data_IF_937816066900
#
_entry.id   IF_937816066900
#
_cell.length_a   1.000
_cell.length_b   1.000
_cell.length_c   1.000
_cell.angle_alpha   90.00
_cell.angle_beta   90.00
_cell.angle_gamma   90.00
#
_symmetry.space_group_name_H-M   'P 1'
#
loop_
_entity.id
_entity.type
_entity.pdbx_description
1 polymer ?
#
# COMPACT_ATOMS: atom_id res chain seq x y z
N UNK A 1 -0.45 -5.57 -41.45
CA UNK A 1 0.70 -6.38 -41.09
C UNK A 1 2.22 -5.46 -41.07
N UNK A 2 2.45 -4.59 -40.19
CA UNK A 2 4.08 -4.08 -40.12
C UNK A 2 3.75 -3.65 -38.55
N UNK A 3 4.10 -4.48 -37.28
CA UNK A 3 4.10 -3.41 -36.09
C UNK A 3 5.48 -3.07 -36.34
N UNK A 4 5.30 -1.27 -35.88
CA UNK A 4 6.96 -0.99 -35.64
C UNK A 4 7.08 -0.96 -33.90
N UNK A 5 7.82 -1.76 -34.09
CA UNK A 5 8.73 -2.22 -33.35
C UNK A 5 9.31 -0.73 -32.95
N UNK A 6 8.52 -0.12 -31.82
CA UNK A 6 9.32 1.08 -31.27
C UNK A 6 10.68 0.60 -29.86
N UNK A 7 11.53 0.85 -30.93
CA UNK A 7 13.00 1.12 -30.07
C UNK A 7 12.98 1.51 -29.17
N UNK A 8 12.30 1.37 -27.68
CA UNK A 8 12.94 1.85 -26.39
C UNK A 8 14.00 1.87 -26.23
N UNK A 9 14.81 3.14 -26.37
CA UNK A 9 15.79 3.50 -26.07
C UNK A 9 16.13 3.21 -24.53
N UNK A 10 17.26 2.65 -24.06
CA UNK A 10 17.58 2.50 -22.28
C UNK A 10 18.36 4.06 -22.29
N UNK A 11 17.21 4.46 -21.50
CA UNK A 11 17.21 5.77 -20.64
C UNK A 11 18.19 5.11 -19.50
N UNK A 12 19.50 4.80 -19.80
CA UNK A 12 20.95 5.10 -18.26
C UNK A 12 20.47 6.28 -18.37
N UNK A 13 20.23 6.99 -17.83
CA UNK A 13 20.18 8.56 -17.35
C UNK A 13 21.44 8.90 -16.78
N UNK A 14 22.32 9.70 -16.54
CA UNK A 14 23.85 10.45 -16.09
C UNK A 14 23.78 10.50 -14.71
N UNK A 15 22.81 10.13 -14.19
CA UNK A 15 21.94 10.73 -12.92
C UNK A 15 22.87 9.87 -12.28
N UNK A 16 23.28 9.81 -10.90
CA UNK A 16 24.12 9.28 -9.77
C UNK A 16 23.00 8.17 -8.70
N UNK A 17 23.10 7.16 -8.62
CA UNK A 17 21.66 6.95 -7.57
C UNK A 17 22.37 7.50 -6.11
N UNK A 18 21.08 7.59 -5.90
CA UNK A 18 21.03 8.04 -4.21
C UNK A 18 21.27 7.17 -3.50
N UNK A 19 22.10 7.90 -2.45
CA UNK A 19 22.30 7.16 -1.27
C UNK A 19 21.05 5.95 -0.52
N UNK A 20 21.65 5.28 -0.06
CA UNK A 20 20.46 4.93 0.44
C UNK A 20 19.76 5.21 1.98
N UNK A 21 18.51 5.76 1.74
CA UNK A 21 17.72 6.68 2.80
C UNK A 21 16.43 5.62 3.20
N UNK A 22 16.02 5.89 4.70
CA UNK A 22 14.90 5.42 4.93
C UNK A 22 13.70 6.02 4.17
N UNK A 23 12.78 6.05 3.47
CA UNK A 23 11.83 6.74 2.93
C UNK A 23 10.58 6.90 3.43
N UNK A 24 10.85 6.18 5.07
CA UNK A 24 9.69 7.10 5.75
C UNK A 24 10.10 8.15 6.37
N UNK A 25 11.64 7.95 6.32
CA UNK A 25 12.22 9.48 7.55
C UNK A 25 11.65 10.85 7.21
N UNK A 26 10.82 10.89 6.19
CA UNK A 26 10.55 12.25 5.69
C UNK A 26 8.92 12.29 6.11
N UNK A 27 8.46 11.26 7.13
CA UNK A 27 6.98 11.03 7.52
C UNK A 27 6.99 11.18 9.13
N UNK A 28 8.07 10.69 9.84
CA UNK A 28 8.04 10.70 11.05
C UNK A 28 8.26 11.46 11.98
N UNK A 29 7.79 12.89 11.40
CA UNK A 29 7.89 14.38 11.56
C UNK A 29 6.93 14.29 13.17
N UNK A 30 7.10 14.82 14.16
CA UNK A 30 6.57 15.16 15.71
C UNK A 30 5.25 16.13 15.53
N UNK A 31 5.22 16.63 13.97
CA UNK A 31 4.26 17.72 13.78
C UNK A 31 2.75 17.11 13.56
N UNK A 32 1.61 17.64 14.37
CA UNK A 32 0.34 16.75 14.54
C UNK A 32 -0.49 18.14 13.28
N UNK A 33 -1.68 17.00 12.85
CA UNK A 33 -2.27 17.75 11.93
C UNK A 33 -3.01 19.21 12.66
N UNK A 34 -2.99 20.21 12.19
CA UNK A 34 -3.62 21.16 13.27
C UNK A 34 -5.56 21.42 12.40
N UNK A 35 -5.88 20.95 11.39
CA UNK A 35 -7.19 21.10 10.96
C UNK A 35 -7.93 19.63 11.18
N UNK A 36 -8.99 19.97 11.61
CA UNK A 36 -10.10 18.93 11.46
C UNK A 36 -10.46 18.80 9.98
N UNK A 37 -11.01 17.25 9.29
CA UNK A 37 -11.39 17.15 8.02
C UNK A 37 -12.52 17.74 7.61
N UNK A 38 -12.69 18.22 6.55
CA UNK A 38 -13.71 18.44 5.90
C UNK A 38 -14.43 17.53 5.20
N UNK A 39 -15.67 17.24 5.07
CA UNK A 39 -16.55 16.06 4.58
C UNK A 39 -16.37 16.06 3.16
N UNK A 40 -16.26 15.59 2.59
CA UNK A 40 -16.39 15.08 1.13
C UNK A 40 -17.99 14.58 0.48
N UNK A 41 -18.94 15.14 0.43
CA UNK A 41 -20.25 14.58 0.29
C UNK A 41 -20.32 14.83 -1.59
N UNK A 42 -21.50 13.90 -2.33
CA UNK A 42 -21.33 13.76 -3.40
C UNK A 42 -21.86 15.57 -4.15
N UNK A 43 -22.35 16.30 -3.39
CA UNK A 43 -23.25 17.41 -3.46
C UNK A 43 -21.11 18.60 -3.80
N UNK A 44 -20.64 18.23 -3.59
CA UNK A 44 -19.08 18.90 -3.55
C UNK A 44 -18.56 18.46 -4.56
N UNK A 45 -18.65 16.95 -5.55
CA UNK A 45 -18.23 16.41 -6.76
C UNK A 45 -18.23 17.37 -8.07
N UNK A 46 -16.79 17.38 -8.64
CA UNK A 46 -17.27 18.45 -9.91
C UNK A 46 -17.99 17.43 -10.99
N UNK A 47 -19.12 17.93 -11.87
CA UNK A 47 -19.72 17.40 -12.97
C UNK A 47 -19.06 16.13 -13.67
N UNK A 48 -20.00 14.74 -13.52
CA UNK A 48 -19.53 13.59 -14.19
C UNK A 48 -18.95 12.86 -13.37
N UNK A 49 -19.08 12.89 -11.92
CA UNK A 49 -18.10 11.97 -11.03
C UNK A 49 -19.43 10.96 -10.76
N UNK A 50 -20.54 11.12 -11.24
CA UNK A 50 -21.28 9.68 -11.22
C UNK A 50 -21.30 9.00 -12.79
N UNK A 51 -20.68 8.98 -13.60
CA UNK A 51 -20.48 8.68 -15.31
C UNK A 51 -18.83 7.90 -15.42
N UNK A 52 -19.17 6.95 -16.27
CA UNK A 52 -17.07 6.16 -16.39
C UNK A 52 -16.64 7.38 -17.21
N UNK A 53 -15.43 7.52 -17.14
CA UNK A 53 -14.64 8.63 -17.34
C UNK A 53 -13.94 9.68 -16.95
N UNK A 54 -13.48 10.93 -17.42
CA UNK A 54 -12.85 11.92 -16.88
C UNK A 54 -13.66 12.78 -17.73
N UNK A 55 -14.30 14.27 -16.87
CA UNK A 55 -14.70 15.22 -17.54
C UNK A 55 -13.53 16.39 -17.13
N UNK A 56 -13.33 17.83 -17.79
CA UNK A 56 -12.03 18.88 -18.08
C UNK A 56 -12.29 19.38 -16.57
N UNK A 57 -13.36 19.19 -15.69
CA UNK A 57 -13.67 19.59 -14.23
C UNK A 57 -12.50 18.62 -13.52
N UNK A 58 -12.92 17.18 -13.37
CA UNK A 58 -12.78 16.17 -12.95
C UNK A 58 -10.83 16.10 -13.06
N UNK A 59 -10.34 16.47 -14.66
CA UNK A 59 -8.99 16.64 -14.94
C UNK A 59 -8.41 17.82 -14.13
N UNK A 60 -9.08 19.05 -13.94
CA UNK A 60 -8.35 20.00 -13.35
C UNK A 60 -8.38 19.66 -11.92
N UNK A 61 -9.07 19.33 -11.05
CA UNK A 61 -9.39 18.85 -9.81
C UNK A 61 -7.88 18.34 -9.63
N UNK A 62 -8.41 16.84 -10.42
CA UNK A 62 -7.06 15.93 -10.04
C UNK A 62 -5.73 16.98 -10.53
N UNK A 63 -5.32 17.47 -11.52
CA UNK A 63 -4.11 18.59 -11.53
C UNK A 63 -3.71 19.24 -10.19
N UNK A 64 -4.75 19.65 -10.14
CA UNK A 64 -4.74 20.88 -8.81
C UNK A 64 -4.48 20.11 -7.52
N UNK A 65 -5.30 18.66 -6.97
CA UNK A 65 -5.72 18.39 -5.92
C UNK A 65 -5.09 17.08 -5.55
N UNK A 66 -4.89 16.55 -6.49
CA UNK A 66 -4.14 15.26 -6.72
C UNK A 66 -5.34 13.81 -6.35
N UNK A 67 -6.33 14.12 -6.50
CA UNK A 67 -7.49 13.18 -6.77
C UNK A 67 -8.73 13.33 -7.32
N UNK A 68 -9.53 12.47 -7.67
CA UNK A 68 -10.63 12.37 -8.19
C UNK A 68 -11.83 11.14 -7.70
N UNK A 69 -13.11 11.40 -7.60
CA UNK A 69 -14.08 10.73 -6.95
C UNK A 69 -14.75 10.22 -7.95
N UNK A 70 -15.13 8.69 -8.15
CA UNK A 70 -16.37 7.77 -9.05
C UNK A 70 -17.07 7.79 -8.08
N UNK A 71 -18.20 7.83 -8.35
CA UNK A 71 -19.62 7.35 -7.60
C UNK A 71 -20.45 5.93 -8.16
N UNK A 72 -20.52 4.98 -7.28
CA UNK A 72 -21.35 4.12 -7.81
C UNK A 72 -20.22 3.50 -8.93
N UNK A 73 -19.08 3.60 -9.29
CA UNK A 73 -18.33 2.83 -9.91
C UNK A 73 -17.84 1.41 -10.15
N UNK A 74 -18.61 0.79 -9.22
CA UNK A 74 -18.43 -0.59 -8.71
C UNK A 74 -19.96 -1.17 -8.04
N UNK A 75 -20.68 -1.96 -9.03
CA UNK A 75 -21.81 -2.48 -8.45
C UNK A 75 -21.32 -2.86 -7.04
N UNK A 76 -22.08 -2.50 -5.88
CA UNK A 76 -22.02 -2.93 -4.71
C UNK A 76 -22.66 -4.40 -4.36
N UNK A 77 -23.51 -4.66 -4.85
CA UNK A 77 -23.66 -6.48 -5.05
C UNK A 77 -22.84 -7.58 -4.73
N UNK A 78 -21.47 -7.01 -5.75
CA UNK A 78 -20.45 -8.13 -5.93
C UNK A 78 -19.57 -8.14 -4.78
N UNK A 79 -19.82 -6.97 -3.48
CA UNK A 79 -19.22 -7.43 -2.42
C UNK A 79 -19.77 -8.37 -1.45
N UNK A 80 -20.75 -8.60 -1.79
CA UNK A 80 -21.60 -9.00 -0.70
C UNK A 80 -20.57 -10.73 -0.29
N UNK A 81 -20.72 -11.48 -0.74
CA UNK A 81 -19.91 -12.81 -0.89
C UNK A 81 -18.76 -12.37 -0.08
N UNK A 82 -18.19 -11.46 0.06
CA UNK A 82 -16.58 -10.70 0.58
C UNK A 82 -16.99 -10.44 2.21
N UNK A 83 -18.46 -10.04 2.02
CA UNK A 83 -18.67 -9.32 3.47
C UNK A 83 -19.08 -10.41 4.20
N UNK A 84 -19.93 -11.20 3.86
CA UNK A 84 -20.27 -12.34 4.35
C UNK A 84 -19.53 -13.37 4.74
N UNK A 85 -18.00 -13.65 4.13
CA UNK A 85 -17.12 -14.05 4.64
C UNK A 85 -16.37 -13.69 5.60
N UNK A 86 -16.41 -12.25 5.82
CA UNK A 86 -15.18 -11.08 6.72
C UNK A 86 -15.87 -11.82 8.11
N UNK A 87 -17.57 -11.63 7.93
CA UNK A 87 -18.14 -12.13 9.32
C UNK A 87 -17.93 -13.04 9.49
N UNK A 88 -17.69 -14.43 9.40
CA UNK A 88 -16.96 -15.59 9.54
C UNK A 88 -15.84 -15.62 10.04
N UNK A 89 -14.61 -14.28 9.75
CA UNK A 89 -13.46 -14.57 10.05
C UNK A 89 -13.15 -14.78 11.20
N UNK A 90 -12.09 -14.90 12.13
CA UNK A 90 -11.49 -15.13 13.60
C UNK A 90 -11.83 -13.75 14.37
N UNK A 91 -11.65 -12.95 13.47
CA UNK A 91 -11.42 -11.62 14.63
C UNK A 91 -12.42 -11.27 14.91
N UNK A 92 -13.97 -11.27 13.67
CA UNK A 92 -15.06 -11.09 14.25
C UNK A 92 -16.10 -11.96 15.32
N UNK A 93 -15.49 -13.38 14.79
CA UNK A 93 -15.93 -14.56 15.79
C UNK A 93 -15.30 -14.11 17.31
N UNK A 94 -14.29 -14.37 17.33
CA UNK A 94 -13.39 -13.76 19.08
C UNK A 94 -14.25 -12.85 19.37
N UNK A 95 -14.39 -11.69 18.96
CA UNK A 95 -15.16 -10.44 19.33
C UNK A 95 -16.64 -10.64 19.23
N UNK A 96 -17.19 -11.64 19.07
CA UNK A 96 -18.50 -11.52 18.69
C UNK A 96 -19.55 -10.83 18.37
N UNK A 97 -18.72 -9.92 17.15
CA UNK A 97 -19.68 -9.20 16.34
C UNK A 97 -21.00 -9.94 15.34
N UNK A 98 -22.28 -9.24 16.01
CA UNK A 98 -23.75 -9.67 14.87
C UNK A 98 -23.64 -8.75 14.17
N UNK A 99 -23.64 -9.10 12.67
CA UNK A 99 -24.03 -8.21 11.88
C UNK A 99 -25.59 -7.36 12.10
N UNK A 100 -26.58 -7.65 12.92
CA UNK A 100 -27.66 -7.27 13.53
C UNK A 100 -27.58 -6.29 14.42
N UNK A 101 -26.29 -5.97 15.07
CA UNK A 101 -26.25 -5.59 16.10
C UNK A 101 -24.84 -4.05 16.26
N UNK A 102 -25.35 -3.09 15.94
CA UNK A 102 -23.85 -2.21 15.45
C UNK A 102 -23.39 -1.91 16.95
N UNK A 103 -24.05 -2.16 18.64
CA UNK A 103 -23.67 -2.08 20.10
C UNK A 103 -22.22 -3.14 19.83
N UNK A 104 -22.66 -4.06 19.27
CA UNK A 104 -21.32 -5.21 19.36
C UNK A 104 -20.49 -4.67 18.67
N UNK A 105 -20.12 -3.77 17.74
CA UNK A 105 -18.70 -3.51 17.00
C UNK A 105 -18.07 -2.09 17.48
N UNK A 106 -18.45 -2.18 18.78
CA UNK A 106 -17.44 -0.85 19.46
C UNK A 106 -16.75 -1.75 20.12
N UNK A 107 -15.22 -1.02 19.96
CA UNK A 107 -13.70 -1.04 20.87
C UNK A 107 -13.59 -2.96 20.71
N UNK A 108 -13.73 -3.43 19.25
CA UNK A 108 -13.61 -5.00 19.47
C UNK A 108 -12.28 -5.50 19.95
N UNK A 109 -11.02 -4.84 20.19
CA UNK A 109 -9.78 -4.93 20.21
C UNK A 109 -9.88 -5.40 21.38
N UNK A 110 -10.90 -5.05 22.67
CA UNK A 110 -11.06 -5.63 23.87
C UNK A 110 -10.90 -7.46 24.26
N UNK A 111 -11.64 -7.61 22.94
CA UNK A 111 -11.71 -9.23 22.77
C UNK A 111 -10.53 -10.02 22.01
N UNK A 112 -9.87 -9.20 21.23
CA UNK A 112 -8.94 -9.87 20.05
C UNK A 112 -7.46 -10.26 21.35
N UNK A 113 -6.88 -11.54 20.86
CA UNK A 113 -5.87 -12.03 22.06
C UNK A 113 -4.88 -10.89 22.06
N UNK A 114 -3.93 -10.24 22.79
CA UNK A 114 -2.98 -10.10 22.85
C UNK A 114 -1.36 -9.76 22.28
N UNK A 115 -1.36 -11.42 22.22
CA UNK A 115 -0.58 -12.51 21.92
C UNK A 115 -0.68 -12.55 19.98
N UNK A 116 -1.87 -12.14 19.53
CA UNK A 116 -2.55 -12.56 18.05
C UNK A 116 -2.39 -11.06 17.79
N UNK A 117 -2.52 -9.86 18.19
CA UNK A 117 -2.31 -8.81 17.51
C UNK A 117 -1.67 -8.93 16.02
N UNK A 118 -0.79 -9.91 15.85
CA UNK A 118 0.27 -10.21 14.66
C UNK A 118 -0.21 -11.37 13.71
N UNK A 119 -1.10 -12.40 14.22
CA UNK A 119 -1.91 -13.46 13.65
C UNK A 119 -0.42 -14.46 13.79
N UNK A 120 0.30 -14.50 15.02
CA UNK A 120 1.19 -15.81 15.25
C UNK A 120 0.71 -17.02 15.58
N UNK A 121 -0.19 -16.96 16.35
CA UNK A 121 -0.55 -18.20 17.13
C UNK A 121 -1.17 -19.26 15.90
N UNK A 122 -1.20 -20.86 16.16
CA UNK A 122 -0.69 -21.72 15.15
C UNK A 122 -2.31 -21.79 15.31
N UNK A 123 -3.44 -21.30 15.02
CA UNK A 123 -4.50 -21.81 14.78
C UNK A 123 -5.27 -20.76 13.40
N UNK A 124 -4.29 -19.79 13.11
CA UNK A 124 -4.79 -18.53 11.66
C UNK A 124 -3.98 -18.72 10.57
N UNK A 125 -2.83 -19.46 10.40
CA UNK A 125 -1.88 -19.59 9.22
C UNK A 125 -1.93 -21.09 8.97
N UNK A 126 -2.87 -21.89 9.17
CA UNK A 126 -2.67 -23.33 9.55
C UNK A 126 -2.67 -23.99 10.82
N UNK A 127 -2.69 -25.56 11.17
CA UNK A 127 -2.49 -26.50 12.71
C UNK A 127 -1.33 -25.73 12.84
N UNK A 128 -0.38 -25.49 12.56
CA UNK A 128 1.25 -25.27 13.45
C UNK A 128 1.43 -23.99 13.25
N UNK A 129 2.08 -23.30 14.38
CA UNK A 129 2.81 -22.01 14.72
C UNK A 129 3.75 -21.87 13.70
N UNK A 130 3.72 -20.00 13.17
CA UNK A 130 4.20 -20.29 12.16
C UNK A 130 5.09 -18.62 12.53
N UNK A 131 6.48 -18.52 12.44
CA UNK A 131 7.64 -19.82 11.91
C UNK A 131 7.10 -20.63 12.96
N UNK A 132 7.63 -22.22 12.94
CA UNK A 132 7.52 -23.08 13.71
C UNK A 132 8.52 -22.52 15.05
N UNK A 133 7.83 -23.10 16.42
CA UNK A 133 8.74 -22.75 17.12
C UNK A 133 10.12 -23.07 17.31
N UNK A 134 10.38 -24.99 16.74
CA UNK A 134 11.32 -25.25 16.57
C UNK A 134 12.42 -24.63 15.76
N UNK A 135 12.57 -24.02 14.86
CA UNK A 135 12.89 -23.38 13.49
C UNK A 135 14.00 -22.43 14.46
N UNK A 136 14.96 -22.71 14.60
CA UNK A 136 16.15 -21.72 15.17
C UNK A 136 16.55 -20.61 13.71
N UNK A 137 16.15 -19.42 14.48
CA UNK A 137 16.38 -18.39 13.09
C UNK A 137 17.11 -17.12 13.95
N UNK A 138 18.74 -17.48 13.31
CA UNK A 138 19.79 -16.21 14.13
C UNK A 138 19.54 -14.80 13.86
N UNK A 139 18.89 -14.91 12.40
CA UNK A 139 18.96 -13.60 11.62
C UNK A 139 18.05 -12.69 11.97
N UNK A 140 17.14 -12.64 12.74
CA UNK A 140 15.99 -11.26 13.40
C UNK A 140 15.47 -12.09 14.58
N UNK A 141 15.09 -10.80 15.41
CA UNK A 141 14.15 -11.04 16.22
C UNK A 141 12.56 -11.81 15.90
N UNK A 142 12.28 -12.32 16.79
CA UNK A 142 10.89 -13.19 16.61
C UNK A 142 9.74 -11.87 15.47
N UNK A 143 9.34 -11.14 16.53
CA UNK A 143 8.49 -10.28 15.49
C UNK A 143 9.31 -9.26 14.16
N UNK A 144 10.41 -9.95 13.47
CA UNK A 144 11.06 -9.42 12.71
C UNK A 144 11.03 -10.36 11.25
N UNK A 145 10.85 -11.24 11.57
CA UNK A 145 11.02 -12.53 11.15
C UNK A 145 9.70 -12.99 10.11
N UNK A 146 9.33 -11.79 9.81
CA UNK A 146 7.85 -11.81 9.10
C UNK A 146 7.76 -10.61 8.06
N UNK A 147 7.51 -10.72 6.73
CA UNK A 147 6.99 -9.24 6.13
C UNK A 147 5.39 -9.17 7.02
N UNK A 148 4.63 -9.11 5.95
CA UNK A 148 3.09 -8.70 6.34
C UNK A 148 2.31 -9.99 6.67
N UNK A 149 1.70 -9.64 7.38
CA UNK A 149 0.73 -10.47 7.91
C UNK A 149 -0.44 -10.98 7.06
N UNK A 150 -1.32 -11.86 6.99
CA UNK A 150 -2.43 -12.10 6.46
C UNK A 150 -3.17 -10.90 7.03
N UNK A 151 -3.33 -10.37 8.19
CA UNK A 151 -3.91 -9.57 8.95
C UNK A 151 -3.25 -9.01 10.01
N UNK A 152 -3.85 -7.78 10.04
CA UNK A 152 -3.40 -6.90 11.74
C UNK A 152 -4.34 -6.55 12.00
N UNK A 153 -4.59 -6.25 13.75
CA UNK A 153 -5.17 -6.12 14.37
C UNK A 153 -4.68 -4.83 15.30
N UNK A 154 -4.89 -3.76 15.12
CA UNK A 154 -4.35 -2.70 15.71
C UNK A 154 -5.26 -1.53 16.21
N UNK A 155 -4.64 -1.11 17.36
CA UNK A 155 -5.67 0.25 18.13
C UNK A 155 -4.71 1.59 16.89
N UNK A 156 -5.30 2.03 16.32
CA UNK A 156 -4.69 3.05 15.62
C UNK A 156 -5.39 4.22 16.40
N UNK A 157 -4.59 5.13 16.83
CA UNK A 157 -5.04 6.90 17.11
C UNK A 157 -6.26 6.85 17.56
N UNK A 158 -7.02 5.70 18.15
CA UNK A 158 -7.95 5.81 19.21
C UNK A 158 -8.98 4.87 18.72
N UNK A 159 -8.96 4.21 17.52
CA UNK A 159 -9.85 3.19 16.98
C UNK A 159 -9.14 1.73 16.72
N UNK A 160 -9.92 0.82 16.93
CA UNK A 160 -9.41 -0.13 16.83
C UNK A 160 -9.80 -0.60 14.98
N UNK A 161 -8.98 -1.28 14.58
CA UNK A 161 -8.68 -1.83 13.30
C UNK A 161 -8.21 -3.16 12.79
N UNK A 162 -8.85 -3.45 11.94
CA UNK A 162 -8.44 -5.08 11.58
C UNK A 162 -8.35 -4.92 10.25
N UNK A 163 -7.30 -4.78 9.57
CA UNK A 163 -6.88 -4.91 7.94
C UNK A 163 -6.52 -6.24 7.71
N UNK A 164 -7.26 -6.90 7.08
CA UNK A 164 -7.48 -8.60 6.40
C UNK A 164 -6.47 -7.53 5.29
N UNK A 165 -5.49 -8.61 4.92
CA UNK A 165 -4.64 -8.51 3.78
C UNK A 165 -4.61 -9.36 2.64
N UNK A 166 -4.62 -11.24 3.60
CA UNK A 166 -4.76 -12.12 3.02
C UNK A 166 -6.00 -12.08 1.91
N UNK A 167 -6.98 -11.48 2.06
CA UNK A 167 -8.28 -11.19 1.08
C UNK A 167 -8.02 -10.94 -0.27
N UNK A 168 -6.90 -9.51 -0.15
CA UNK A 168 -6.20 -9.31 -1.40
C UNK A 168 -5.59 -10.38 -2.29
N UNK A 169 -4.95 -11.39 -1.80
CA UNK A 169 -4.77 -12.32 -3.04
C UNK A 169 -6.03 -12.97 -3.37
N UNK A 170 -7.51 -12.88 -3.11
CA UNK A 170 -8.34 -13.96 -3.91
C UNK A 170 -8.36 -12.93 -4.90
N UNK A 171 -8.36 -13.47 -6.13
CA UNK A 171 -8.59 -13.33 -7.25
C UNK A 171 -9.99 -13.19 -7.67
N UNK A 172 -11.11 -13.27 -7.09
CA UNK A 172 -12.27 -13.30 -7.18
C UNK A 172 -12.38 -11.97 -6.57
N UNK A 173 -11.77 -11.40 -5.02
CA UNK A 173 -11.99 -10.16 -4.38
C UNK A 173 -11.08 -9.33 -5.43
N UNK A 174 -9.77 -9.45 -5.94
CA UNK A 174 -9.17 -8.87 -6.88
C UNK A 174 -10.31 -8.29 -8.26
N UNK A 175 -10.59 -9.68 -9.04
CA UNK A 175 -11.69 -9.09 -10.13
C UNK A 175 -12.86 -8.02 -9.83
N UNK A 176 -13.31 -7.96 -8.76
CA UNK A 176 -14.01 -7.45 -8.28
C UNK A 176 -13.72 -5.48 -7.67
N UNK A 177 -12.72 -5.83 -7.72
CA UNK A 177 -12.19 -4.47 -7.05
C UNK A 177 -10.66 -3.67 -7.73
N UNK A 178 -9.53 -3.94 -7.78
CA UNK A 178 -8.65 -3.57 -8.67
C UNK A 178 -8.67 -4.28 -10.13
N UNK A 179 -8.96 -5.28 -10.56
CA UNK A 179 -9.33 -5.52 -11.57
C UNK A 179 -10.76 -5.18 -12.47
N UNK A 180 -11.54 -4.73 -11.22
CA UNK A 180 -12.70 -4.34 -12.04
C UNK A 180 -12.28 -3.46 -13.61
N UNK A 181 -13.44 -3.74 -14.46
CA UNK A 181 -12.78 -3.05 -15.55
C UNK A 181 -13.36 -1.68 -15.57
N UNK A 182 -14.44 -1.08 -14.93
CA UNK A 182 -14.37 0.67 -14.53
C UNK A 182 -13.15 0.91 -14.07
N UNK A 183 -12.80 0.34 -13.12
CA UNK A 183 -11.40 0.98 -12.20
C UNK A 183 -10.01 0.86 -13.49
N UNK A 184 -9.99 -0.27 -13.88
CA UNK A 184 -8.98 -0.34 -15.13
C UNK A 184 -8.47 0.85 -16.07
N UNK A 185 -10.32 1.19 -16.97
CA UNK A 185 -11.06 1.90 -17.35
C UNK A 185 -10.52 3.75 -16.69
N UNK A 186 -10.87 3.69 -15.57
CA UNK A 186 -10.36 5.19 -14.65
C UNK A 186 -8.73 5.20 -14.49
N UNK A 187 -8.16 4.08 -14.23
CA UNK A 187 -6.19 3.26 -13.93
C UNK A 187 -6.07 4.58 -15.32
N UNK A 188 -6.35 3.48 -17.03
CA UNK A 188 -6.05 3.99 -18.16
C UNK A 188 -6.45 5.42 -18.37
N UNK A 189 -6.73 6.15 -17.92
CA UNK A 189 -7.94 7.27 -18.31
C UNK A 189 -6.50 8.25 -17.53
N UNK A 190 -6.27 8.02 -16.37
CA UNK A 190 -5.87 8.88 -15.61
C UNK A 190 -4.13 8.84 -16.17
N UNK A 191 -3.64 7.34 -15.78
CA UNK A 191 -2.12 7.27 -16.26
C UNK A 191 -1.62 7.18 -17.23
N UNK A 192 -2.25 6.92 -18.09
CA UNK A 192 -1.96 6.35 -19.62
C UNK A 192 -1.11 4.52 -19.41
N UNK A 193 -1.67 4.01 -20.59
CA UNK A 193 -0.91 2.40 -20.97
C UNK A 193 0.54 2.80 -21.17
N UNK A 194 1.29 1.23 -20.99
CA UNK A 194 0.32 -0.04 -20.52
C UNK A 194 0.45 0.18 -19.12
N UNK A 195 -1.09 -0.44 -18.62
CA UNK A 195 -1.04 -0.56 -16.96
C UNK A 195 -0.97 -2.16 -16.62
N UNK A 196 -0.17 -1.95 -15.55
CA UNK A 196 -0.01 -3.46 -15.19
C UNK A 196 -1.39 -3.90 -14.18
N UNK A 197 -1.69 -5.35 -14.93
CA UNK A 197 -3.17 -5.79 -14.34
C UNK A 197 -2.23 -5.96 -12.81
N UNK A 198 -3.60 -5.79 -11.97
CA UNK A 198 -3.44 -6.14 -10.34
C UNK A 198 -3.53 -7.49 -10.47
N UNK A 199 -2.69 -8.34 -10.29
CA UNK A 199 -3.05 -9.64 -9.36
C UNK A 199 -3.02 -9.90 -7.88
N UNK A 200 -2.96 -8.66 -7.18
CA UNK A 200 -3.60 -8.36 -5.66
C UNK A 200 -4.21 -6.43 -5.78
N UNK A 201 -4.41 -6.55 -4.18
CA UNK A 201 -4.67 -5.33 -3.66
C UNK A 201 -4.11 -5.55 -2.14
N UNK A 202 -4.23 -3.85 -1.42
CA UNK A 202 -4.08 -4.48 -0.09
C UNK A 202 -4.96 -4.82 0.54
N UNK A 203 -5.77 -5.37 0.81
CA UNK A 203 -7.04 -6.31 1.20
C UNK A 203 -8.20 -5.08 1.90
N UNK A 204 -8.89 -5.49 2.43
CA UNK A 204 -10.19 -5.09 3.10
C UNK A 204 -9.33 -4.13 4.63
N UNK A 205 -9.90 -3.13 4.95
CA UNK A 205 -9.31 -2.22 5.84
C UNK A 205 -10.74 -2.42 7.03
N UNK A 206 -11.27 -2.72 7.77
CA UNK A 206 -11.87 -2.27 8.79
C UNK A 206 -11.60 -1.27 10.33
N UNK A 207 -12.31 -0.21 9.87
CA UNK A 207 -12.09 1.02 11.30
C UNK A 207 -13.53 0.56 11.96
N UNK A 208 -13.19 0.60 13.39
CA UNK A 208 -14.38 -0.11 14.13
C UNK A 208 -14.62 1.31 15.17
N UNK A 209 -16.16 1.46 15.73
CA UNK A 209 -16.35 2.67 16.52
C UNK A 209 -15.62 2.52 17.56
N UNK A 210 -15.10 3.63 18.24
CA UNK A 210 -14.44 3.66 19.51
C UNK A 210 -15.48 3.69 20.85
N UNK A 211 -14.87 3.42 21.74
CA UNK A 211 -15.95 3.39 23.36
C UNK A 211 -16.04 4.90 23.40
N UNK A 212 -17.10 5.51 23.80
CA UNK A 212 -17.49 6.94 24.37
C UNK A 212 -16.24 7.71 24.80
N UNK A 213 -15.80 7.04 25.90
CA UNK A 213 -14.88 7.11 27.13
C UNK A 213 -13.86 7.22 26.32
N UNK A 214 -13.54 6.94 25.21
CA UNK A 214 -11.48 6.32 24.85
C UNK A 214 -11.40 8.04 24.11
N UNK A 215 -10.08 8.24 24.24
CA UNK A 215 -9.68 9.71 23.72
C UNK A 215 -9.70 10.09 22.28
N UNK A 216 -10.33 10.68 21.82
CA UNK A 216 -10.65 11.41 20.95
C UNK A 216 -9.81 10.66 20.17
N UNK A 217 -10.71 10.60 18.28
CA UNK A 217 -9.47 10.28 17.83
C UNK A 217 -8.97 11.17 16.68
N UNK A 218 -7.42 10.86 16.35
CA UNK A 218 -6.83 11.99 15.85
C UNK A 218 -5.86 11.40 14.00
N UNK A 219 -5.66 12.44 13.16
CA UNK A 219 -5.02 12.08 12.04
C UNK A 219 -4.07 11.79 12.27
N UNK A 220 -3.57 11.13 11.57
CA UNK A 220 -2.00 10.16 11.32
C UNK A 220 -1.39 10.58 9.83
N UNK A 221 -1.88 12.02 9.23
CA UNK A 221 -1.46 12.33 8.19
C UNK A 221 0.36 11.81 7.78
N UNK A 222 0.25 10.14 6.79
CA UNK A 222 1.48 10.03 6.09
C UNK A 222 1.58 9.49 4.51
N UNK A 223 2.29 9.50 4.29
CA UNK A 223 2.54 9.28 2.79
C UNK A 223 2.94 7.78 2.96
N UNK A 224 2.47 6.59 1.89
CA UNK A 224 2.70 5.32 2.00
C UNK A 224 4.72 5.33 0.99
N UNK A 225 5.37 4.02 1.73
CA UNK A 225 6.17 4.35 0.89
C UNK A 225 6.57 3.53 -0.58
N UNK A 226 5.72 4.44 -1.11
CA UNK A 226 5.06 3.72 -2.45
C UNK A 226 6.35 4.22 -3.43
N UNK A 227 6.49 3.14 -4.57
CA UNK A 227 6.27 3.18 -5.63
C UNK A 227 5.84 3.02 -7.26
N UNK A 228 3.92 3.01 -5.75
CA UNK A 228 2.79 3.28 -6.42
C UNK A 228 2.40 4.37 -7.35
N UNK A 229 2.46 4.74 -7.89
CA UNK A 229 1.64 5.72 -9.23
C UNK A 229 0.44 6.39 -9.08
N UNK A 230 -0.58 5.51 -8.71
CA UNK A 230 -1.82 6.09 -8.06
C UNK A 230 -2.03 5.08 -7.12
N UNK A 231 -2.85 5.74 -5.91
CA UNK A 231 -3.40 4.74 -4.79
C UNK A 231 -5.14 5.06 -5.36
N UNK A 232 -6.09 4.13 -4.63
CA UNK A 232 -7.59 3.81 -4.86
C UNK A 232 -7.95 3.43 -4.04
N UNK A 233 -9.08 4.09 -3.25
CA UNK A 233 -10.02 3.19 -2.25
C UNK A 233 -10.99 2.90 -2.93
N UNK A 234 -11.39 1.93 -2.70
CA UNK A 234 -12.97 1.74 -3.22
C UNK A 234 -13.41 1.23 -1.35
N UNK A 235 -15.02 1.54 -1.34
CA UNK A 235 -15.92 1.65 -0.30
C UNK A 235 -16.92 0.46 -0.58
N UNK A 236 -16.93 -0.45 0.40
CA UNK A 236 -17.47 -1.89 0.67
C UNK A 236 -18.74 -1.40 1.22
N UNK A 237 -18.96 -0.44 2.00
CA UNK A 237 -20.11 -0.43 3.05
C UNK A 237 -20.49 1.53 2.45
N UNK A 238 -21.39 1.69 2.98
CA UNK A 238 -21.65 3.69 3.22
C UNK A 238 -20.73 4.10 4.31
N UNK A 239 -20.42 4.98 4.05
CA UNK A 239 -19.45 5.66 5.49
C UNK A 239 -19.86 7.42 5.13
N UNK A 240 -20.79 7.70 6.23
CA UNK A 240 -20.94 8.73 6.88
C UNK A 240 -19.71 9.65 7.42
N UNK A 241 -20.39 10.98 7.16
CA UNK A 241 -19.09 12.05 7.98
C UNK A 241 -18.62 11.52 9.39
N UNK A 242 -17.22 11.77 9.68
CA UNK A 242 -17.00 11.37 11.20
C UNK A 242 -17.14 9.58 10.82
N UNK A 243 -17.03 8.74 10.09
CA UNK A 243 -17.54 7.91 10.58
C UNK A 243 -16.00 6.76 10.03
N UNK A 244 -14.63 7.58 10.07
CA UNK A 244 -13.46 6.63 9.93
C UNK A 244 -13.46 6.85 8.52
N UNK A 245 -13.46 7.67 7.23
CA UNK A 245 -13.30 7.44 5.92
C UNK A 245 -12.47 7.82 5.62
N UNK A 246 -11.54 7.92 4.44
CA UNK A 246 -10.23 7.70 3.77
C UNK A 246 -9.96 9.12 3.94
N UNK A 247 -9.09 10.03 4.40
CA UNK A 247 -9.01 11.35 4.85
C UNK A 247 -7.64 11.40 4.35
N UNK A 248 -7.65 12.36 2.81
CA UNK A 248 -6.53 13.12 2.52
C UNK A 248 -6.29 14.38 2.83
N UNK A 249 -5.07 15.02 2.45
CA UNK A 249 -4.43 16.08 2.00
C UNK A 249 -4.70 16.97 0.92
N UNK A 250 -5.85 17.40 0.36
CA UNK A 250 -5.44 18.12 -0.97
C UNK A 250 -4.23 18.70 -1.51
N UNK A 251 -3.96 18.51 -2.74
CA UNK A 251 -2.25 19.53 -3.11
C UNK A 251 -1.31 18.71 -2.58
N UNK A 252 -0.86 18.00 -1.99
CA UNK A 252 -0.13 17.32 -1.12
C UNK A 252 0.73 16.68 -2.30
N UNK A 253 0.77 15.64 -2.88
CA UNK A 253 1.53 15.60 -3.92
C UNK A 253 2.54 16.85 -4.94
N UNK A 254 1.84 17.37 -4.48
CA UNK A 254 2.56 18.95 -5.91
C UNK A 254 3.63 19.54 -5.14
N UNK A 255 3.28 19.42 -3.51
CA UNK A 255 4.07 20.00 -2.77
C UNK A 255 5.21 18.91 -2.22
N UNK A 256 5.25 17.30 -2.00
CA UNK A 256 5.85 16.37 -1.48
C UNK A 256 7.14 16.50 -2.98
N UNK A 257 6.05 16.24 -3.97
CA UNK A 257 6.91 15.92 -5.46
C UNK A 257 8.49 16.39 -5.92
N UNK A 258 8.78 17.49 -5.67
CA UNK A 258 9.79 18.21 -6.00
C UNK A 258 10.58 18.33 -5.09
N UNK A 259 10.54 17.76 -3.90
CA UNK A 259 11.30 17.36 -2.76
C UNK A 259 12.23 16.03 -2.81
N UNK A 260 11.55 15.00 -3.79
CA UNK A 260 12.40 14.12 -3.82
C UNK A 260 13.18 14.14 -4.71
N UNK A 261 14.14 13.18 -5.03
CA UNK A 261 15.04 12.85 -5.81
C UNK A 261 14.84 12.56 -6.89
N UNK A 262 14.39 11.90 -7.14
CA UNK A 262 13.70 10.81 -8.22
C UNK A 262 12.13 10.90 -9.04
N UNK A 263 11.49 10.93 -9.90
CA UNK A 263 10.59 10.52 -10.19
C UNK A 263 9.88 10.11 -10.24
N UNK A 264 10.28 8.58 -10.19
CA UNK A 264 9.41 7.58 -10.27
C UNK A 264 9.40 6.62 -8.73
N UNK A 265 10.49 6.66 -8.65
CA UNK A 265 10.96 5.81 -6.89
C UNK A 265 11.08 7.25 -6.04
N UNK A 266 10.12 7.39 -4.66
CA UNK A 266 10.22 8.14 -3.57
C UNK A 266 11.67 7.75 -2.84
N UNK A 267 12.29 9.03 -2.86
CA UNK A 267 13.45 9.54 -2.39
C UNK A 267 13.60 10.36 -2.07
N UNK A 268 13.41 10.44 -0.40
CA UNK A 268 13.25 11.78 0.57
C UNK A 268 14.74 12.62 -0.15
N UNK A 269 14.23 14.38 -0.15
CA UNK A 269 14.89 14.61 -0.24
C UNK A 269 14.98 15.75 1.15
N UNK A 270 16.33 16.53 1.22
CA UNK A 270 16.68 17.61 2.21
C UNK A 270 15.37 18.54 3.20
N UNK A 271 14.49 18.72 1.92
CA UNK A 271 13.53 19.47 2.25
C UNK A 271 11.99 18.66 1.99
N UNK A 272 12.16 17.63 2.31
CA UNK A 272 10.76 16.68 2.31
C UNK A 272 10.38 16.78 4.02
N UNK A 273 10.91 16.56 5.08
CA UNK A 273 10.38 16.56 6.70
C UNK A 273 9.75 18.06 6.63
N UNK A 274 10.45 19.53 6.40
CA UNK A 274 9.70 20.44 6.35
C UNK A 274 8.50 20.64 5.08
N UNK A 275 8.36 19.71 3.81
CA UNK A 275 7.30 19.92 3.63
C UNK A 275 6.85 19.23 3.75
N UNK A 276 6.44 18.03 4.54
CA UNK A 276 5.76 17.02 5.12
C UNK A 276 4.73 17.87 6.41
N UNK A 277 5.41 18.43 7.27
CA UNK A 277 4.94 19.65 8.40
C UNK A 277 4.23 20.63 7.79
N UNK A 278 4.93 21.27 7.17
CA UNK A 278 3.62 22.35 6.15
C UNK A 278 2.47 21.52 5.64
N UNK A 279 2.69 20.31 4.96
CA UNK A 279 0.73 20.03 4.78
C UNK A 279 0.20 19.76 6.00
N UNK A 280 0.76 19.32 7.15
CA UNK A 280 0.05 18.53 8.18
C UNK A 280 -0.41 20.02 8.52
N UNK A 281 0.24 21.23 9.25
CA UNK A 281 -0.16 22.68 9.41
C UNK A 281 -1.12 23.18 8.40
N UNK A 282 -0.70 23.58 6.98
CA UNK A 282 -1.34 24.46 6.52
C UNK A 282 -2.38 24.08 5.28
N UNK A 283 -2.64 22.48 5.00
CA UNK A 283 -3.75 21.82 4.14
C UNK A 283 -4.75 21.33 4.84
N UNK A 284 -5.84 22.03 4.33
CA UNK A 284 -7.36 21.72 4.93
C UNK A 284 -7.38 20.02 4.74
N UNK A 285 -7.67 19.05 5.55
CA UNK A 285 -7.99 17.61 5.53
C UNK A 285 -9.50 17.90 4.98
N UNK A 286 -9.36 16.35 3.84
CA UNK A 286 -10.73 16.17 3.54
C UNK A 286 -11.22 15.01 4.40
N UNK A 287 -12.51 14.47 4.18
CA UNK A 287 -12.91 12.97 4.30
C UNK A 287 -13.86 12.62 3.50
N UNK A 288 -13.08 11.26 2.89
CA UNK A 288 -14.12 10.80 1.96
C UNK A 288 -15.06 10.51 2.11
N UNK A 289 -16.43 10.95 2.00
CA UNK A 289 -17.50 9.84 2.34
C UNK A 289 -18.41 9.71 1.23
N UNK A 290 -18.92 8.54 1.38
CA UNK A 290 -19.68 7.78 0.20
C UNK A 290 -20.70 6.59 0.14
N UNK A 291 -21.02 5.84 -0.55
CA UNK A 291 -21.55 4.62 -0.70
C UNK A 291 -20.85 3.58 -1.26
N UNK A 292 -21.46 2.45 -0.52
CA UNK A 292 -20.73 0.93 -1.29
C UNK A 292 -20.85 1.19 -2.79
N UNK A 293 -19.09 1.14 -3.61
CA UNK A 293 -19.36 0.96 -4.71
C UNK A 293 -18.69 2.46 -5.03
N UNK A 294 -18.63 3.52 -4.74
CA UNK A 294 -17.94 4.63 -4.66
C UNK A 294 -16.26 4.43 -4.64
N UNK A 295 -15.20 4.93 -5.84
CA UNK A 295 -13.90 4.66 -5.41
C UNK A 295 -13.38 6.76 -5.67
N UNK A 296 -12.61 6.40 -5.05
CA UNK A 296 -11.34 7.45 -5.02
C UNK A 296 -10.39 7.33 -5.65
N UNK A 297 -9.62 7.64 -6.56
CA UNK A 297 -8.55 7.66 -6.87
C UNK A 297 -7.71 8.72 -6.73
N UNK A 298 -6.25 8.67 -6.08
CA UNK A 298 -5.50 9.58 -5.93
C UNK A 298 -3.60 9.77 -6.36
N UNK A 299 -3.47 10.41 -6.55
CA UNK A 299 -1.74 10.36 -7.21
C UNK A 299 -1.29 9.41 -5.50
N UNK A 300 -0.01 9.03 -5.80
CA UNK A 300 0.73 8.01 -5.45
C UNK A 300 1.26 8.41 -4.11
N UNK A 301 1.24 9.63 -4.02
CA UNK A 301 2.36 10.21 -3.03
C UNK A 301 0.92 11.63 -2.33
N UNK A 302 0.12 11.27 -2.49
CA UNK A 302 -1.07 12.17 -1.31
C UNK A 302 -0.92 11.72 -0.15
N UNK A 303 -0.14 12.63 0.59
CA UNK A 303 -0.60 12.76 2.12
C UNK A 303 -1.99 12.03 2.46
N UNK A 304 -1.93 11.49 3.59
CA UNK A 304 -3.76 10.74 3.58
C UNK A 304 -3.34 9.75 5.26
N UNK A 305 -4.68 9.97 5.76
CA UNK A 305 -4.98 9.48 7.10
C UNK A 305 -5.92 8.50 6.90
N UNK A 306 -6.30 7.56 7.97
CA UNK A 306 -7.57 7.16 8.37
C UNK A 306 -8.27 8.35 8.79
N UNK A 307 -9.53 8.18 8.45
CA UNK A 307 -10.23 9.46 8.99
C UNK A 307 -10.26 9.31 10.71
N UNK A 308 -10.93 10.23 11.10
CA UNK A 308 -12.06 10.47 12.79
C UNK A 308 -13.44 10.12 12.51
N UNK A 309 -13.06 8.48 13.52
CA UNK A 309 -14.42 7.65 13.32
C UNK A 309 -14.98 7.66 14.72
N UNK A 310 -16.01 8.42 14.54
CA UNK A 310 -17.05 9.12 16.01
C UNK A 310 -18.35 8.24 15.70
N UNK A 311 -18.52 8.04 14.80
CA UNK A 311 -20.13 7.05 14.03
C UNK A 311 -20.34 5.50 14.80
N UNK A 312 -21.30 5.05 14.61
CA UNK A 312 -21.44 3.80 15.00
C UNK A 312 -21.31 2.70 13.79
N UNK A 313 -21.29 2.90 12.67
CA UNK A 313 -21.10 1.46 12.02
C UNK A 313 -19.52 1.47 11.36
N UNK A 314 -19.25 0.42 11.27
CA UNK A 314 -17.97 -0.30 10.68
C UNK A 314 -17.39 0.38 9.51
N UNK A 315 -16.20 1.49 9.20
CA UNK A 315 -15.86 1.50 8.00
C UNK A 315 -15.21 0.34 7.36
N UNK A 316 -15.30 -0.03 6.03
CA UNK A 316 -14.99 -1.16 5.15
C UNK A 316 -14.58 -0.75 4.30
N UNK A 317 -13.50 -1.00 3.82
CA UNK A 317 -12.71 0.19 2.72
C UNK A 317 -11.24 -0.68 1.76
N UNK A 318 -11.07 -0.48 0.65
CA UNK A 318 -10.35 -2.05 0.17
C UNK A 318 -9.20 -0.90 0.09
N UNK A 319 -7.61 -1.09 -0.34
CA UNK A 319 -7.26 0.12 -0.92
C UNK A 319 -6.09 -0.70 -1.70
N UNK A 320 -6.04 0.10 -2.69
CA UNK A 320 -5.27 -0.40 -4.24
C UNK A 320 -4.37 0.22 -4.47
N UNK A 321 -3.67 -0.64 -5.27
CA UNK A 321 -2.29 0.34 -6.22
C UNK A 321 -2.39 -0.20 -7.35
N UNK A 322 -2.11 1.15 -8.13
CA UNK A 322 -1.40 0.98 -9.74
C UNK A 322 -0.37 1.25 -9.79
N UNK A 323 0.09 0.57 -11.03
CA UNK A 323 1.36 1.26 -11.71
C UNK A 323 0.92 0.91 -13.13
N UNK A 324 1.60 1.74 -14.06
CA UNK A 324 1.91 1.60 -15.55
C UNK A 324 3.15 0.19 -15.49
N UNK A 325 3.19 -0.63 -16.49
CA UNK A 325 4.16 -1.63 -16.81
C UNK A 325 5.43 -0.77 -17.42
N UNK A 326 6.61 -1.35 -16.23
CA UNK A 326 7.48 -0.26 -16.66
C UNK A 326 8.88 -1.33 -16.17
N UNK A 327 10.05 -0.82 -17.54
CA UNK A 327 10.94 -1.72 -16.94
C UNK A 327 11.50 -1.30 -15.27
N UNK A 328 11.59 -2.35 -14.64
CA UNK A 328 11.95 -2.79 -13.32
C UNK A 328 13.18 -2.97 -13.13
N UNK A 329 13.86 -2.91 -11.18
CA UNK A 329 14.95 -3.24 -10.87
C UNK A 329 14.88 -4.12 -10.23
N UNK A 330 15.48 -4.38 -9.20
CA UNK A 330 15.29 -5.79 -7.58
C UNK A 330 13.88 -4.65 -6.98
N UNK A 331 13.63 -5.96 -6.04
CA UNK A 331 12.75 -5.32 -5.07
C UNK A 331 13.24 -4.61 -4.02
N UNK A 332 12.67 -3.60 -3.21
CA UNK A 332 13.18 -2.95 -2.43
C UNK A 332 13.12 -4.13 -0.66
N UNK A 333 14.13 -4.32 -0.47
CA UNK A 333 14.06 -5.41 0.58
C UNK A 333 14.73 -4.23 1.73
N UNK A 334 14.39 -4.93 3.12
CA UNK A 334 14.72 -4.53 4.45
C UNK A 334 15.25 -5.79 4.75
N UNK A 335 16.76 -5.75 5.40
CA UNK A 335 17.26 -7.00 6.22
C UNK A 335 16.90 -6.20 7.87
N UNK A 336 16.74 -7.48 8.57
CA UNK A 336 16.01 -7.59 10.22
C UNK A 336 17.57 -6.51 10.28
N UNK A 337 17.65 -6.17 12.05
CA UNK A 337 18.79 -5.82 12.68
C UNK A 337 19.02 -6.91 13.94
N UNK A 338 20.02 -7.27 13.20
CA UNK A 338 20.59 -8.42 14.74
C UNK A 338 21.13 -7.79 15.66
N UNK A 339 20.86 -8.33 16.86
CA UNK A 339 20.59 -8.16 18.02
C UNK A 339 20.66 -6.67 18.69
N UNK A 340 19.61 -5.84 17.98
CA UNK A 340 18.86 -5.00 18.31
C UNK A 340 19.43 -3.67 17.79
N UNK A 341 20.26 -3.86 16.62
CA UNK A 341 20.65 -2.98 15.72
C UNK A 341 19.77 -2.39 14.56
N UNK A 342 19.82 -1.45 13.98
CA UNK A 342 18.18 -0.89 12.99
C UNK A 342 18.45 -1.80 11.79
N UNK A 343 17.27 -1.68 11.14
CA UNK A 343 17.27 -2.13 9.74
C UNK A 343 17.91 -1.95 8.77
N UNK A 344 18.57 -2.49 7.67
CA UNK A 344 19.40 -2.00 6.85
C UNK A 344 18.29 -2.38 5.42
N UNK A 345 17.92 -1.03 4.59
CA UNK A 345 17.09 -0.95 3.21
C UNK A 345 18.29 -1.27 2.30
N UNK A 346 17.84 -2.38 0.94
CA UNK A 346 18.27 -2.28 -0.01
C UNK A 346 17.84 -1.34 -0.55
N UNK A 347 19.10 -0.18 -1.17
CA UNK A 347 19.26 1.08 -2.23
C UNK A 347 18.39 0.83 -3.23
N UNK A 348 18.51 1.54 -4.01
CA UNK A 348 17.97 2.01 -5.68
C UNK A 348 19.53 0.62 -6.33
N UNK A 349 20.46 0.96 -5.89
CA UNK A 349 21.61 0.47 -6.44
C UNK A 349 21.71 -0.97 -6.24
N UNK A 350 21.08 -2.01 -5.46
CA UNK A 350 20.66 -3.38 -5.29
C UNK A 350 21.80 -3.78 -4.15
N UNK A 351 21.98 -2.93 -3.63
CA UNK A 351 23.39 -3.28 -2.29
C UNK A 351 22.82 -3.41 -1.20
N UNK A 352 22.84 -3.87 0.19
CA UNK A 352 23.11 -3.87 0.74
C UNK A 352 24.56 -3.41 1.50
N UNK A 353 24.33 -2.50 2.68
CA UNK A 353 25.81 -2.20 3.13
C UNK A 353 25.92 -2.11 4.66
N UNK A 354 26.40 -3.53 5.07
CA UNK A 354 26.38 -4.23 6.69
C UNK A 354 27.45 -3.55 7.33
N UNK A 355 26.78 -3.15 8.99
CA UNK A 355 28.00 -2.70 9.21
C UNK A 355 28.94 -3.56 9.78
N UNK A 356 30.13 -2.77 9.83
CA UNK A 356 31.76 -3.99 10.25
C UNK A 356 32.28 -3.71 11.42
N UNK A 357 31.49 -2.79 12.41
CA UNK A 357 31.93 -2.32 13.49
C UNK A 357 30.96 -3.08 14.88
N UNK A 358 30.29 -4.19 14.24
CA UNK A 358 29.36 -4.84 15.31
C UNK A 358 29.85 -6.33 15.41
N UNK A 359 29.45 -7.01 16.47
CA UNK A 359 29.53 -8.30 17.08
C UNK A 359 28.67 -9.45 15.64
N UNK A 360 28.37 -9.11 14.44
CA UNK A 360 27.44 -10.08 13.65
C UNK A 360 28.64 -10.11 12.99
N UNK A 361 28.92 -11.20 12.39
CA UNK A 361 29.36 -11.26 11.14
C UNK A 361 28.48 -11.05 9.54
N UNK A 362 29.46 -10.26 9.03
CA UNK A 362 28.34 -9.02 8.08
C UNK A 362 28.60 -10.37 6.89
N UNK A 363 29.27 -11.62 6.73
CA UNK A 363 28.97 -13.02 5.49
C UNK A 363 28.50 -14.03 5.82
N UNK A 364 27.33 -13.81 6.77
CA UNK A 364 26.68 -14.76 7.19
C UNK A 364 26.10 -15.78 6.55
N UNK A 365 25.25 -14.42 5.64
CA UNK A 365 23.93 -14.69 4.82
C UNK A 365 22.78 -14.80 5.93
N UNK A 366 22.87 -15.02 6.79
CA UNK A 366 21.53 -15.39 7.76
C UNK A 366 20.50 -14.97 8.23
N UNK A 367 21.28 -13.21 7.55
CA UNK A 367 19.88 -11.89 8.15
C UNK A 367 19.03 -12.32 7.53
N UNK A 368 17.63 -12.04 7.82
CA UNK A 368 16.33 -12.12 7.74
C UNK A 368 16.32 -10.97 6.62
N UNK A 369 15.91 -11.13 5.45
CA UNK A 369 15.17 -9.89 4.57
C UNK A 369 13.80 -10.05 4.63
N UNK A 370 13.28 -8.80 4.64
CA UNK A 370 11.43 -8.67 4.14
C UNK A 370 11.18 -7.87 3.23
N UNK A 371 10.33 -8.00 2.92
CA UNK A 371 9.58 -7.15 1.61
C UNK A 371 8.06 -6.74 2.62
N UNK A 372 7.64 -5.35 2.48
CA UNK A 372 6.54 -4.76 2.78
C UNK A 372 5.10 -5.25 1.75
N UNK A 373 5.08 -6.51 2.30
CA UNK A 373 3.70 -7.45 1.64
C UNK A 373 2.33 -6.61 1.03
N UNK A 374 2.56 -4.85 1.06
CA UNK A 374 0.68 -4.62 1.42
C UNK A 374 0.80 -4.30 -0.86
N UNK A 375 2.03 -3.27 -1.09
CA UNK A 375 1.93 -3.00 -2.71
C UNK A 375 1.89 -4.07 -3.61
N UNK A 376 1.52 -3.76 -4.90
CA UNK A 376 0.91 -4.48 -6.04
C UNK A 376 2.73 -4.55 -6.31
N UNK A 377 3.19 -3.44 -6.51
CA UNK A 377 4.67 -3.41 -7.22
C UNK A 377 5.57 -2.99 -5.76
N UNK A 378 6.63 -3.53 -5.62
CA UNK A 378 7.63 -3.67 -4.86
C UNK A 378 9.18 -3.29 -5.47
N UNK A 379 9.16 -3.36 -7.13
CA UNK A 379 10.75 -3.38 -7.78
C UNK A 379 10.72 -1.87 -7.94
N UNK A 380 11.88 -0.91 -7.95
CA UNK A 380 12.26 -0.26 -8.21
C UNK A 380 11.80 0.02 -9.46
N UNK A 381 11.24 1.27 -10.13
CA UNK A 381 11.60 1.56 -11.79
C UNK A 381 13.20 1.96 -11.94
N UNK A 382 13.42 1.19 -12.96
CA UNK A 382 14.63 0.93 -13.41
C UNK A 382 15.50 2.81 -13.80
N UNK A 383 14.27 3.43 -14.31
CA UNK A 383 14.85 4.64 -14.61
C UNK A 383 15.27 5.97 -13.71
N UNK A 384 16.07 6.29 -13.33
CA UNK A 384 16.65 7.26 -12.73
C UNK A 384 16.60 8.63 -12.94
N UNK A 385 15.28 9.24 -13.36
CA UNK A 385 14.98 10.83 -13.89
C UNK A 385 14.50 11.51 -12.42
N UNK A 386 15.59 12.85 -12.70
CA UNK A 386 15.26 13.59 -11.33
C UNK A 386 13.65 13.82 -12.20
N UNK A 387 12.93 14.70 -11.09
CA UNK A 387 11.29 14.82 -11.16
C UNK A 387 11.25 16.32 -11.75
N UNK A 388 10.42 15.74 -12.54
CA UNK A 388 9.22 16.25 -13.81
C UNK A 388 9.03 18.59 -13.16
N UNK A 389 9.01 18.69 -14.29
CA UNK A 389 8.45 20.13 -13.70
C UNK A 389 7.27 20.18 -13.28
N UNK A 390 6.31 19.59 -14.16
CA UNK A 390 4.84 19.16 -14.18
C UNK A 390 4.99 17.56 -13.73
N UNK A 391 4.48 17.29 -12.26
CA UNK A 391 4.11 16.09 -12.02
C UNK A 391 3.45 14.96 -12.74
N UNK A 392 2.71 15.49 -13.38
CA UNK A 392 1.36 14.72 -14.15
C UNK A 392 2.20 14.94 -15.87
N UNK A 393 3.76 15.20 -16.65
CA UNK A 393 3.63 15.06 -17.43
C UNK A 393 3.58 13.98 -18.16
N UNK A 394 3.92 13.18 -18.20
CA UNK A 394 3.77 11.39 -18.22
C UNK A 394 2.34 11.60 -18.34
N UNK A 395 1.23 11.77 -17.71
CA UNK A 395 0.19 11.13 -17.67
C UNK A 395 -0.86 11.22 -18.67
N UNK A 396 -1.69 10.36 -18.86
CA UNK A 396 -3.11 10.92 -20.09
C UNK A 396 -3.89 11.47 -19.71
N UNK A 397 -4.70 11.58 -18.36
CA UNK A 397 -5.96 12.70 -18.20
C UNK A 397 -6.82 12.97 -19.02
N UNK A 398 -6.93 12.14 -19.55
CA UNK A 398 -8.03 12.34 -20.90
C UNK A 398 -7.61 12.47 -21.78
N UNK A 399 -6.41 12.86 -22.50
CA UNK A 399 -6.03 13.19 -24.10
C UNK A 399 -5.88 12.00 -25.08
N UNK A 400 -5.87 10.69 -24.16
CA UNK A 400 -6.26 9.79 -24.98
C UNK A 400 -7.17 8.92 -24.45
N UNK A 401 -7.98 8.32 -26.17
CA UNK A 401 -8.80 7.08 -25.56
C UNK A 401 -8.55 5.88 -24.75
N UNK A 402 -9.19 5.24 -23.72
CA UNK A 402 -8.61 4.59 -23.20
C UNK A 402 -8.94 3.51 -24.42
N UNK A 403 -8.48 2.18 -24.24
CA UNK A 403 -7.96 1.35 -25.18
C UNK A 403 -7.89 -0.55 -24.94
N UNK A 404 -8.03 -0.15 -23.48
CA UNK A 404 -7.48 -1.69 -22.77
C UNK A 404 -6.37 -1.68 -22.72
N UNK A 405 -4.81 -1.27 -22.93
CA UNK A 405 -3.93 -0.93 -22.61
C UNK A 405 -3.23 -1.67 -21.48
N UNK A 406 -3.48 -3.15 -20.66
CA UNK A 406 -3.43 -4.06 -19.58
C UNK A 406 -2.62 -5.17 -20.02
N UNK A 407 -1.47 -4.89 -19.27
CA UNK A 407 0.02 -6.04 -19.22
C UNK A 407 -0.73 -7.14 -18.16
N UNK A 408 -0.66 -8.23 -17.95
CA UNK A 408 -0.39 -9.21 -17.45
C UNK A 408 0.79 -9.28 -17.23
N UNK A 409 1.73 -8.80 -16.45
CA UNK A 409 3.06 -9.14 -16.04
C UNK A 409 2.89 -10.35 -15.00
N UNK A 410 3.64 -10.76 -14.39
CA UNK A 410 4.21 -12.36 -13.32
C UNK A 410 4.25 -11.41 -12.12
N UNK A 411 3.39 -11.28 -10.83
CA UNK A 411 3.40 -10.60 -9.83
C UNK A 411 5.35 -11.14 -9.36
N UNK A 412 5.62 -9.55 -8.31
CA UNK A 412 6.78 -10.08 -8.14
C UNK A 412 7.25 -11.31 -6.91
N UNK A 413 6.05 -12.28 -6.78
CA UNK A 413 6.79 -13.39 -5.45
C UNK A 413 6.64 -14.48 -6.81
N UNK A 414 6.10 -14.69 -8.12
CA UNK A 414 6.38 -15.35 -8.89
C UNK A 414 7.90 -14.96 -9.62
N UNK A 415 7.87 -13.89 -9.65
CA UNK A 415 9.31 -13.53 -10.49
C UNK A 415 10.69 -13.82 -9.76
N UNK A 416 10.56 -13.59 -8.10
CA UNK A 416 11.76 -14.07 -7.11
C UNK A 416 11.33 -15.61 -6.70
N UNK A 417 10.39 -16.60 -7.08
CA UNK A 417 10.43 -17.30 -6.03
C UNK A 417 10.15 -17.90 -4.73
N UNK A 418 9.46 -16.44 -4.73
CA UNK A 418 9.05 -16.52 -2.97
C UNK A 418 7.39 -17.07 -3.19
N UNK A 419 7.78 -17.53 -1.58
CA UNK A 419 6.50 -18.60 -1.29
C UNK A 419 5.91 -17.38 -0.98
N UNK A 420 4.23 -17.69 -1.20
CA UNK A 420 2.76 -17.02 -1.29
C UNK A 420 2.33 -17.61 -0.15
N UNK A 421 2.31 -17.64 1.38
CA UNK A 421 1.64 -18.43 2.10
C UNK A 421 -0.05 -17.53 1.82
N UNK A 422 -0.65 -18.41 1.85
CA UNK A 422 -0.74 -20.01 2.23
C UNK A 422 -0.32 -21.06 0.70
N UNK A 423 0.37 -22.16 1.33
CA UNK A 423 0.09 -23.60 0.60
C UNK A 423 -1.12 -24.04 0.93
N UNK A 424 -1.98 -25.06 0.26
CA UNK A 424 -2.44 -25.69 0.76
C UNK A 424 -4.25 -25.69 1.49
N UNK A 425 -4.13 -26.54 2.70
CA UNK A 425 -5.73 -26.36 3.09
C UNK A 425 -6.12 -24.67 3.60
N UNK A 426 -5.23 -24.02 3.71
CA UNK A 426 -5.81 -22.65 4.47
C UNK A 426 -6.67 -21.93 4.22
N UNK A 427 -7.31 -21.52 4.80
CA UNK A 427 -8.92 -20.62 4.38
C UNK A 427 -8.58 -19.69 3.34
N UNK A 428 -9.53 -19.26 2.80
CA UNK A 428 -9.66 -18.19 2.05
C UNK A 428 -9.76 -17.02 2.59
N UNK A 429 -8.46 -16.14 1.99
CA UNK A 429 -7.88 -14.65 2.87
C UNK A 429 -6.72 -15.00 3.97
N UNK A 430 -6.29 -16.63 4.34
CA UNK A 430 -5.24 -16.65 4.87
C UNK A 430 -3.67 -15.96 4.03
N UNK A 431 -2.57 -16.29 4.15
CA UNK A 431 -1.41 -15.97 4.00
C UNK A 431 -0.24 -14.87 4.31
N UNK A 432 0.82 -15.21 4.09
CA UNK A 432 1.76 -14.03 3.90
C UNK A 432 3.42 -14.23 3.15
N UNK A 433 3.80 -13.24 3.02
CA UNK A 433 5.27 -14.04 2.55
C UNK A 433 6.74 -13.68 3.72
N UNK A 434 6.85 -14.91 3.95
CA UNK A 434 7.91 -15.02 4.83
C UNK A 434 8.79 -13.83 4.76
N UNK A 435 9.79 -14.26 6.00
CA UNK A 435 11.61 -13.35 5.47
C UNK A 435 11.88 -14.75 5.16
N UNK A 436 12.91 -14.25 4.19
CA UNK A 436 13.91 -15.28 3.72
C UNK A 436 15.33 -14.98 4.27
N UNK A 437 15.87 -15.70 4.08
CA UNK A 437 17.79 -15.69 4.55
C UNK A 437 18.10 -14.12 2.91
N UNK A 438 19.04 -13.59 3.54
CA UNK A 438 19.55 -12.26 2.74
C UNK A 438 20.56 -12.99 1.91
N UNK A 439 20.98 -14.42 1.89
CA UNK A 439 22.01 -15.12 1.17
C UNK A 439 21.10 -15.75 -0.23
N UNK A 440 19.75 -15.97 0.54
CA UNK A 440 18.55 -16.27 -1.00
C UNK A 440 18.17 -15.75 -1.81
N UNK A 441 18.40 -14.23 -1.69
CA UNK A 441 17.90 -12.86 -2.51
C UNK A 441 19.44 -12.08 -2.96
N UNK A 442 20.55 -12.19 -2.48
CA UNK A 442 21.74 -11.50 -2.97
C UNK A 442 22.95 -12.13 -2.74
N UNK A 443 24.13 -12.03 -2.93
CA UNK A 443 25.53 -12.50 -3.22
C UNK A 443 26.50 -11.81 -2.47
N UNK A 444 26.99 -11.99 -1.39
CA UNK A 444 28.17 -11.27 -0.52
C UNK A 444 29.76 -10.86 -1.56
N UNK A 445 29.84 -9.20 -1.94
CA UNK A 445 30.99 -9.41 -2.55
C UNK A 445 32.48 -9.02 -1.62
N UNK A 446 32.13 -9.21 -0.39
CA UNK A 446 33.19 -8.94 0.63
C UNK A 446 32.91 -7.31 1.44
N UNK A 447 33.47 -7.03 2.31
CA UNK A 447 33.49 -5.62 3.12
C UNK A 447 31.82 -5.68 3.42
N UNK A 448 31.19 -6.29 3.63
CA UNK A 448 29.78 -5.95 4.57
C UNK A 448 29.01 -5.73 3.11
N UNK A 449 29.69 -5.83 1.85
CA UNK A 449 28.38 -5.53 0.81
C UNK A 449 27.87 -6.91 0.20
N UNK A 450 26.63 -6.22 0.46
CA UNK A 450 25.78 -7.76 -0.92
C UNK A 450 24.85 -7.26 -1.37
N UNK A 451 24.78 -7.86 -2.80
CA UNK A 451 23.93 -7.29 -4.10
C UNK A 451 23.07 -8.13 -4.19
N UNK A 452 22.07 -7.57 -4.64
CA UNK A 452 20.51 -8.45 -4.69
C UNK A 452 20.90 -8.47 -6.18
N UNK A 453 20.17 -9.99 -6.47
CA UNK A 453 19.79 -10.59 -7.19
C UNK A 453 18.16 -10.20 -8.11
N UNK A 454 18.23 -9.18 -9.29
CA UNK A 454 17.25 -8.56 -9.84
C UNK A 454 16.60 -9.92 -11.16
N UNK A 455 15.09 -10.03 -11.00
CA UNK A 455 14.26 -10.80 -11.78
C UNK A 455 13.47 -10.38 -12.39
N UNK A 456 13.18 -9.07 -12.04
CA UNK A 456 12.15 -8.13 -12.29
C UNK A 456 11.43 -8.56 -14.06
N UNK A 457 12.22 -8.71 -14.57
CA UNK A 457 11.95 -8.36 -16.22
C UNK A 457 12.43 -9.39 -17.11
N UNK A 458 12.88 -10.69 -16.32
CA UNK A 458 13.17 -11.77 -16.84
C UNK A 458 12.12 -12.58 -17.94
N UNK A 459 10.82 -12.71 -17.33
CA UNK A 459 9.24 -12.90 -18.30
C UNK A 459 9.17 -11.67 -19.40
N UNK A 460 9.77 -10.61 -19.73
CA UNK A 460 9.84 -10.03 -21.14
C UNK A 460 10.79 -10.74 -22.41
N UNK A 461 11.26 -11.71 -22.23
CA UNK A 461 12.40 -12.43 -23.22
C UNK A 461 11.61 -13.52 -23.80
#
# INVERSE_FOLDING_TARGET
>A
MHARRSKMKSQNSDTPIPPPRDPELAFSTKTSAVHLPLALTPDKDPPGADSLGLTSDEITQFREQGYVIKRGLINPNLFKPFLDLWWLQPPAQAAKLDPGKPQTWVSPGRHWPKENRYSLAANWMGDSPWPGLDVERVGANQGERIGRLPHKLTRDIGNDVWRWHGIGHDPAFVRVTSAHPNVLYMIEALLGGPIKLPCRNRGLYAVFPRLPDDPATKLGPHMDQSLTEMQVVTYLEDVEPRSGGFTIFPSSPQRLYPTSQQAYNWVAGETSEAAMDRIKTEVQPIEFCGKAGDVIFCHGWVVHSAGIHEGERIRKAVVQDFNRSRKRGHMRWTAAGKHGAERINCGMDGVFRMPMDSDDDPADGMREVTNQWIMDSNEFVLSRRPVYADIFEEWNLGERSVTGDVIAEPPWWQKYDLPMLPTGSVPRGGGGVPAVPLENIASYEGDGIWRVKSRANDWMN
#
